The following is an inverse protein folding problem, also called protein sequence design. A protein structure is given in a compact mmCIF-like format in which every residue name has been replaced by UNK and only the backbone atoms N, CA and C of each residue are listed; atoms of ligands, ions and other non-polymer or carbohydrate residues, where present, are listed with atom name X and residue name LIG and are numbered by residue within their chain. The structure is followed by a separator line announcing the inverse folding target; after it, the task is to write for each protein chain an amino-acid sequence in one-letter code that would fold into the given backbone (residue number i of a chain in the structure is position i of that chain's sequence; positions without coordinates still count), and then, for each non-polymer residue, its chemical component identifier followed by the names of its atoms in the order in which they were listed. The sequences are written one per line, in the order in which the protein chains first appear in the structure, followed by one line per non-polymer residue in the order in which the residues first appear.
data_IF_694701590962
#
_entry.id   IF_694701590962
#
_cell.length_a   1.000
_cell.length_b   1.000
_cell.length_c   1.000
_cell.angle_alpha   90.00
_cell.angle_beta   90.00
_cell.angle_gamma   90.00
#
_symmetry.space_group_name_H-M   'P 1'
#
loop_
_entity.id
_entity.type
_entity.pdbx_description
1 polymer ?
#
# COMPACT_ATOMS: atom_id res chain seq x y z
N UNK A 1 18.30 -22.13 -8.15
CA UNK A 1 17.69 -21.52 -7.29
C UNK A 1 17.32 -19.67 -8.04
N UNK A 2 16.73 -19.57 -8.51
CA UNK A 2 15.97 -18.04 -9.24
C UNK A 2 16.53 -17.08 -8.44
N UNK A 3 16.85 -16.42 -8.59
CA UNK A 3 17.06 -15.08 -7.46
C UNK A 3 16.27 -13.87 -7.70
N UNK A 4 15.26 -13.96 -8.30
CA UNK A 4 13.87 -13.30 -9.00
C UNK A 4 13.11 -12.85 -8.09
N UNK A 5 12.61 -14.07 -6.79
CA UNK A 5 11.64 -14.08 -5.76
C UNK A 5 12.41 -12.91 -4.83
N UNK A 6 13.67 -12.67 -4.53
CA UNK A 6 14.09 -12.03 -3.48
C UNK A 6 14.60 -10.40 -4.24
N UNK A 7 14.76 -10.50 -5.60
CA UNK A 7 14.62 -9.02 -6.60
C UNK A 7 13.14 -8.43 -6.07
N UNK A 8 12.32 -9.44 -6.84
CA UNK A 8 10.81 -8.90 -6.27
C UNK A 8 10.66 -8.16 -5.56
N UNK A 9 10.73 -8.77 -4.49
CA UNK A 9 10.67 -8.14 -3.21
C UNK A 9 11.41 -6.93 -2.28
N UNK A 10 12.56 -7.11 -2.79
CA UNK A 10 13.55 -6.00 -2.59
C UNK A 10 12.82 -4.96 -3.56
N UNK A 11 12.56 -4.58 -4.82
CA UNK A 11 12.19 -4.06 -5.41
C UNK A 11 10.72 -2.90 -5.12
N UNK A 12 10.29 -3.88 -4.82
CA UNK A 12 8.67 -3.48 -4.61
C UNK A 12 8.51 -3.11 -3.65
N UNK A 13 9.10 -3.65 -2.13
CA UNK A 13 9.63 -2.84 -0.73
C UNK A 13 9.64 -1.76 -1.43
N UNK A 14 10.88 -1.02 -1.65
CA UNK A 14 11.35 0.17 -2.48
C UNK A 14 9.65 0.94 -2.63
N UNK A 15 8.91 0.54 -3.79
CA UNK A 15 7.96 1.09 -4.19
C UNK A 15 7.44 1.29 -3.08
N UNK A 16 6.29 0.51 -2.46
CA UNK A 16 5.42 0.68 -1.49
C UNK A 16 6.33 1.80 -0.21
N UNK A 17 7.08 1.83 -0.01
CA UNK A 17 8.04 2.80 0.85
C UNK A 17 8.17 3.98 -0.03
N UNK A 18 7.95 4.41 -0.81
CA UNK A 18 7.79 5.42 -2.26
C UNK A 18 6.60 5.82 -2.03
N UNK A 19 5.58 5.26 -1.92
CA UNK A 19 4.25 5.61 -2.27
C UNK A 19 3.91 6.34 -0.74
N UNK A 20 4.13 5.39 0.31
CA UNK A 20 4.08 5.69 1.82
C UNK A 20 4.68 7.01 2.02
N UNK A 21 5.78 7.70 2.15
CA UNK A 21 6.95 8.39 1.93
C UNK A 21 5.68 9.63 1.42
N UNK A 22 5.60 9.78 -0.12
CA UNK A 22 4.60 10.27 -0.91
C UNK A 22 2.93 10.62 -0.20
N UNK A 23 2.53 10.34 0.55
CA UNK A 23 1.39 9.94 0.93
C UNK A 23 1.25 10.85 2.60
N UNK A 24 3.08 10.25 3.00
CA UNK A 24 3.08 11.38 4.23
C UNK A 24 3.46 12.52 3.90
N UNK A 25 3.85 12.73 2.93
CA UNK A 25 4.30 14.22 2.57
C UNK A 25 3.37 15.23 1.59
N UNK A 26 2.55 14.51 1.21
CA UNK A 26 1.09 14.89 1.02
C UNK A 26 0.21 15.88 2.05
N UNK A 27 0.25 14.93 3.01
CA UNK A 27 -1.03 15.09 4.25
C UNK A 27 -0.30 15.53 5.47
N UNK A 28 0.74 15.80 5.58
CA UNK A 28 2.04 16.49 6.53
C UNK A 28 2.02 15.25 7.06
N UNK A 29 2.17 13.82 7.22
CA UNK A 29 2.22 13.27 8.44
C UNK A 29 3.73 12.93 8.72
N UNK A 30 3.71 12.58 9.76
CA UNK A 30 5.19 12.38 10.14
C UNK A 30 5.35 10.97 9.90
N UNK A 31 6.18 10.57 8.67
CA UNK A 31 6.65 9.51 8.14
C UNK A 31 7.03 8.25 9.39
N UNK A 32 8.44 8.80 10.48
CA UNK A 32 8.70 8.98 10.85
C UNK A 32 8.41 7.71 12.48
N UNK A 33 7.29 8.31 12.58
CA UNK A 33 6.80 7.90 13.92
C UNK A 33 5.83 6.12 13.71
N UNK A 34 5.50 6.00 12.65
CA UNK A 34 4.41 4.93 12.44
C UNK A 34 5.41 4.01 10.88
N UNK A 35 7.03 4.43 11.02
CA UNK A 35 7.87 3.48 10.50
C UNK A 35 7.57 2.20 10.75
N UNK A 36 7.94 1.74 11.51
CA UNK A 36 7.81 0.05 11.77
C UNK A 36 6.55 -0.65 11.71
N UNK A 37 5.33 -0.28 11.69
CA UNK A 37 4.14 -0.75 11.71
C UNK A 37 3.82 -0.98 9.77
N UNK A 38 4.56 0.34 9.50
CA UNK A 38 4.34 0.44 8.22
C UNK A 38 5.29 -0.12 7.24
N UNK A 39 6.69 -0.37 7.49
CA UNK A 39 7.28 -1.59 6.67
C UNK A 39 7.04 -2.77 7.50
N UNK A 40 5.99 -3.28 8.44
CA UNK A 40 5.70 -4.70 8.47
C UNK A 40 4.20 -4.84 7.60
N UNK A 41 3.62 -3.86 7.51
CA UNK A 41 2.54 -4.02 6.42
C UNK A 41 3.09 -4.35 4.99
N UNK A 42 3.99 -3.01 4.49
CA UNK A 42 4.67 -3.44 3.14
C UNK A 42 5.45 -4.51 2.70
N UNK A 43 6.02 -5.17 4.02
CA UNK A 43 6.12 -6.56 3.66
C UNK A 43 5.39 -7.50 3.19
N UNK A 44 4.34 -7.62 3.88
CA UNK A 44 3.14 -8.43 3.90
C UNK A 44 2.47 -7.83 2.45
N UNK A 45 2.35 -6.63 1.88
CA UNK A 45 1.55 -6.05 0.97
C UNK A 45 2.51 -6.68 -0.22
N UNK A 46 3.99 -7.15 -0.43
CA UNK A 46 4.93 -7.30 -1.00
C UNK A 46 5.16 -9.01 -1.10
N UNK A 47 4.55 -9.57 -0.12
CA UNK A 47 4.56 -11.30 -0.07
C UNK A 47 3.20 -11.33 -1.06
N UNK A 48 1.98 -10.23 -0.54
CA UNK A 48 0.76 -11.09 -1.34
C UNK A 48 0.98 -10.59 -2.87
N UNK A 49 1.75 -9.63 -2.90
CA UNK A 49 1.60 -9.36 -4.58
C UNK A 49 2.32 -9.58 -5.19
N UNK A 50 3.34 -10.73 -4.64
CA UNK A 50 4.42 -11.51 -5.72
C UNK A 50 3.08 -13.09 -5.55
N UNK A 51 2.67 -13.12 -4.92
CA UNK A 51 1.82 -14.41 -5.13
C UNK A 51 0.37 -14.19 -5.82
N UNK A 52 0.06 -13.10 -5.63
CA UNK A 52 -0.66 -12.72 -6.48
C UNK A 52 -0.52 -12.62 -8.45
N UNK A 53 0.73 -12.37 -9.00
CA UNK A 53 1.23 -12.05 -9.75
C UNK A 53 1.72 -12.91 -10.49
N UNK A 54 2.30 -13.98 -10.12
CA UNK A 54 3.29 -15.34 -10.12
C UNK A 54 1.85 -16.34 -10.38
N UNK A 55 0.69 -16.89 -9.13
CA UNK A 55 0.55 -18.44 -8.98
C UNK A 55 -0.87 -17.65 -9.49
N UNK A 56 -1.41 -16.45 -9.23
CA UNK A 56 -2.70 -16.17 -9.70
C UNK A 56 -3.33 -15.84 -10.90
N UNK A 57 -2.24 -15.06 -11.73
CA UNK A 57 -2.32 -14.04 -12.93
C UNK A 57 -3.16 -12.90 -13.05
N UNK A 58 -3.92 -12.60 -11.39
CA UNK A 58 -4.38 -11.25 -11.37
C UNK A 58 -3.45 -10.08 -10.65
N UNK A 59 -3.11 -9.99 -11.76
CA UNK A 59 -2.25 -8.46 -11.24
C UNK A 59 -3.15 -7.36 -11.26
N UNK A 60 -4.09 -7.00 -11.39
CA UNK A 60 -5.06 -6.54 -11.38
C UNK A 60 -5.69 -5.73 -10.42
N UNK A 61 -5.43 -7.28 -9.16
CA UNK A 61 -6.71 -6.90 -8.09
C UNK A 61 -5.35 -6.39 -6.87
N UNK A 62 -4.24 -6.67 -7.02
CA UNK A 62 -3.31 -6.00 -6.33
C UNK A 62 -2.76 -5.16 -5.73
N UNK A 63 -3.24 -3.81 -6.70
CA UNK A 63 -3.54 -2.12 -6.26
C UNK A 63 -4.74 -1.86 -5.68
N UNK A 64 -5.40 -2.54 -5.24
CA UNK A 64 -6.94 -2.82 -4.49
C UNK A 64 -6.53 -3.29 -3.08
N UNK A 65 -6.21 -4.74 -3.32
CA UNK A 65 -5.85 -5.08 -1.92
C UNK A 65 -4.58 -3.76 -1.34
N UNK A 66 -3.60 -3.20 -2.03
CA UNK A 66 -2.82 -2.26 -0.98
C UNK A 66 -3.29 -1.54 -1.06
N UNK A 67 -4.13 -0.43 -1.83
CA UNK A 67 -4.73 0.28 -1.42
C UNK A 67 -5.78 0.44 -0.09
N UNK A 68 -6.30 -1.02 0.09
CA UNK A 68 -7.25 -1.08 1.51
C UNK A 68 -6.08 -1.43 2.94
N UNK A 69 -5.19 -2.30 2.26
CA UNK A 69 -4.12 -2.55 3.34
C UNK A 69 -3.45 -0.71 3.93
N UNK A 70 -3.40 0.10 3.02
CA UNK A 70 -2.62 1.22 3.55
C UNK A 70 -4.41 2.10 3.60
N UNK A 71 -5.17 1.98 3.71
CA UNK A 71 -6.29 2.72 4.72
C UNK A 71 -6.58 1.86 5.87
N UNK A 72 -6.38 0.66 5.99
CA UNK A 72 -6.29 -0.05 7.15
C UNK A 72 -4.99 0.68 8.17
N UNK A 73 -3.77 0.89 7.38
CA UNK A 73 -2.22 1.22 7.72
C UNK A 73 -2.65 2.51 8.92
N UNK A 74 -3.28 3.31 7.96
CA UNK A 74 -3.37 4.50 8.09
C UNK A 74 -4.67 4.99 9.53
N UNK A 75 -5.73 3.85 9.24
CA UNK A 75 -6.85 4.00 10.24
C UNK A 75 -6.41 3.79 11.47
N UNK A 76 -5.92 2.95 11.49
CA UNK A 76 -5.01 1.59 12.94
C UNK A 76 -4.48 2.43 13.57
N UNK A 77 -3.25 2.40 12.63
CA UNK A 77 -2.15 3.25 13.62
C UNK A 77 -2.28 4.55 13.76
N UNK A 78 -2.19 5.35 12.55
CA UNK A 78 -2.31 6.79 12.96
C UNK A 78 -3.56 7.39 12.91
N UNK A 79 -4.58 6.76 13.38
CA UNK A 79 -6.05 7.11 13.68
C UNK A 79 -6.96 7.96 13.18
N UNK A 80 -6.44 8.26 11.92
CA UNK A 80 -7.00 8.74 11.02
C UNK A 80 -8.52 8.26 10.85
N UNK A 81 -9.83 9.02 10.75
CA UNK A 81 -10.94 8.69 10.15
C UNK A 81 -10.85 8.06 8.78
N UNK A 82 -11.60 6.38 8.76
CA UNK A 82 -11.67 5.40 7.76
C UNK A 82 -12.13 5.88 6.27
N UNK A 83 -12.94 7.23 6.53
CA UNK A 83 -12.97 7.97 5.15
C UNK A 83 -11.83 8.83 4.88
N UNK A 84 -10.82 8.99 5.57
CA UNK A 84 -9.78 10.19 5.28
C UNK A 84 -9.00 9.08 5.22
N UNK A 85 -8.68 7.73 5.63
CA UNK A 85 -7.89 7.38 5.72
C UNK A 85 -7.80 6.52 3.69
N UNK A 86 -8.93 6.34 3.91
CA UNK A 86 -9.80 6.00 2.25
C UNK A 86 -9.13 7.44 0.67
N UNK A 87 -9.33 8.19 1.18
CA UNK A 87 -9.06 9.54 -0.23
C UNK A 87 -7.05 9.49 0.55
N UNK A 88 -6.89 9.70 1.74
CA UNK A 88 -5.07 9.60 1.53
C UNK A 88 -4.71 8.71 1.24
N UNK A 89 -4.75 7.39 1.45
CA UNK A 89 -4.37 6.27 0.49
C UNK A 89 -4.63 6.18 -1.26
N UNK A 90 -6.02 6.70 -1.83
CA UNK A 90 -6.27 6.22 -2.94
C UNK A 90 -5.27 7.52 -3.13
N UNK A 91 -5.15 8.81 -2.74
CA UNK A 91 -4.34 10.00 -3.72
C UNK A 91 -2.91 9.66 -3.74
N UNK A 92 -2.17 9.14 -2.52
CA UNK A 92 -1.23 8.86 -2.29
C UNK A 92 -0.79 7.44 -3.38
N UNK A 93 -1.54 6.82 -3.56
CA UNK A 93 -0.95 5.55 -4.57
C UNK A 93 -1.41 6.12 -6.36
N UNK A 94 -2.71 7.19 -6.40
CA UNK A 94 -2.45 8.00 -7.40
C UNK A 94 -1.20 8.08 -8.14
N UNK A 95 -0.68 9.55 -7.08
CA UNK A 95 0.22 10.27 -7.30
C UNK A 95 1.94 9.60 -7.65
N UNK A 96 1.82 8.11 -6.70
CA UNK A 96 3.19 7.72 -7.35
C UNK A 96 2.55 7.26 -8.20
N UNK A 97 1.30 6.69 -9.39
CA UNK A 97 1.07 5.84 -10.21
C UNK A 97 1.56 7.32 -11.35
N UNK A 98 1.11 8.63 -11.19
CA UNK A 98 1.21 9.62 -12.03
C UNK A 98 2.80 9.48 -12.00
N UNK A 99 3.11 9.47 -11.35
CA UNK A 99 5.05 9.99 -11.39
C UNK A 99 5.16 8.72 -12.11
N UNK A 100 5.22 7.46 -12.10
CA UNK A 100 5.42 6.45 -13.03
C UNK A 100 4.63 6.51 -14.56
N UNK A 101 3.69 7.11 -14.52
CA UNK A 101 3.09 7.15 -16.03
C UNK A 101 4.00 8.25 -16.32
N UNK A 102 4.41 9.79 -16.07
CA UNK A 102 5.09 10.40 -16.33
C UNK A 102 6.54 9.94 -16.52
N UNK A 103 7.36 9.28 -15.85
CA UNK A 103 8.22 8.41 -16.34
C UNK A 103 8.38 7.98 -17.68
N UNK A 104 7.68 6.93 -17.49
CA UNK A 104 7.60 6.25 -18.88
C UNK A 104 7.26 7.24 -20.41
N UNK A 105 6.70 8.32 -20.46
CA UNK A 105 6.43 9.06 -21.17
C UNK A 105 7.65 9.37 -21.30
N UNK A 106 8.09 10.24 -20.62
CA UNK A 106 9.81 10.52 -20.44
C UNK A 106 10.28 9.76 -21.52
N UNK A 107 10.39 8.06 -21.02
CA UNK A 107 11.58 7.82 -21.41
C UNK A 107 11.68 7.37 -23.05
N UNK A 108 10.95 7.78 -23.80
CA UNK A 108 10.57 8.27 -25.21
C UNK A 108 10.93 6.27 -25.80
N UNK A 109 9.87 5.45 -25.36
CA UNK A 109 10.08 4.44 -25.99
C UNK A 109 10.59 3.26 -25.00
N UNK A 110 11.32 3.92 -24.47
CA UNK A 110 12.59 2.43 -23.95
C UNK A 110 11.55 1.56 -22.65
N UNK A 111 10.85 2.41 -22.00
CA UNK A 111 10.10 1.63 -20.83
C UNK A 111 8.33 1.63 -21.08
N UNK A 112 8.34 1.46 -22.34
CA UNK A 112 7.09 0.80 -23.11
C UNK A 112 6.16 -0.11 -22.40
N UNK A 113 5.07 -0.31 -22.23
CA UNK A 113 4.14 -1.41 -21.99
C UNK A 113 4.34 -2.80 -22.36
N UNK A 114 4.80 -2.54 -23.19
CA UNK A 114 4.77 -3.76 -23.92
C UNK A 114 6.02 -4.18 -23.76
N UNK A 115 7.61 -3.71 -23.69
CA UNK A 115 8.34 -4.18 -23.00
C UNK A 115 8.76 -4.84 -21.09
N UNK A 116 7.78 -3.49 -20.90
CA UNK A 116 7.90 -4.06 -19.04
C UNK A 116 7.05 -5.28 -18.74
N UNK A 117 5.99 -5.67 -19.75
CA UNK A 117 5.36 -7.06 -19.91
C UNK A 117 6.28 -8.18 -20.59
N UNK A 118 7.25 -8.21 -21.32
CA UNK A 118 8.54 -9.22 -21.55
C UNK A 118 9.75 -9.47 -21.47
N UNK A 119 10.47 -8.41 -19.93
CA UNK A 119 11.31 -8.11 -19.67
C UNK A 119 11.58 -7.49 -18.35
N UNK A 120 11.56 -8.77 -17.49
CA UNK A 120 11.24 -8.26 -15.58
C UNK A 120 11.93 -7.23 -15.39
N UNK A 121 13.07 -7.32 -16.02
CA UNK A 121 14.26 -6.46 -15.47
C UNK A 121 14.17 -4.60 -15.78
N UNK A 122 13.43 -4.51 -16.86
CA UNK A 122 12.54 -3.14 -16.99
C UNK A 122 11.93 -2.78 -15.93
N UNK A 123 10.60 -3.65 -15.61
CA UNK A 123 9.98 -3.18 -14.80
C UNK A 123 11.06 -2.75 -12.90
N UNK A 124 11.94 -3.83 -12.56
CA UNK A 124 12.59 -3.37 -11.46
C UNK A 124 13.18 -2.14 -11.69
N UNK A 125 13.90 -1.75 -13.11
CA UNK A 125 14.12 -0.48 -13.34
C UNK A 125 13.18 0.66 -12.78
N UNK A 126 12.49 0.49 -13.35
CA UNK A 126 11.32 1.94 -13.45
C UNK A 126 11.09 1.82 -12.04
N UNK A 127 11.08 0.55 -11.09
CA UNK A 127 10.49 0.87 -9.65
C UNK A 127 11.19 1.15 -8.41
N UNK A 128 13.10 1.45 -9.03
CA UNK A 128 13.54 2.12 -8.57
C UNK A 128 13.81 3.48 -8.60
N UNK A 129 13.87 3.79 -9.73
CA UNK A 129 13.71 5.09 -10.72
C UNK A 129 12.98 5.78 -9.82
N UNK A 130 11.71 5.37 -9.97
CA UNK A 130 9.98 6.03 -9.24
C UNK A 130 10.39 6.02 -7.82
N UNK A 131 10.53 5.39 -7.48
CA UNK A 131 10.89 5.04 -5.96
C UNK A 131 12.10 6.25 -5.10
N UNK A 132 13.34 6.46 -6.07
CA UNK A 132 14.40 7.42 -5.73
C UNK A 132 13.82 8.98 -5.71
N UNK A 133 13.02 9.20 -7.10
CA UNK A 133 12.41 10.48 -7.42
C UNK A 133 11.16 10.33 -6.64
N UNK A 134 10.67 9.73 -6.26
CA UNK A 134 9.49 9.90 -5.40
C UNK A 134 9.97 10.12 -4.04
N UNK A 135 10.45 9.23 -3.36
CA UNK A 135 11.08 9.88 -1.70
C UNK A 135 11.95 10.93 -2.23
N UNK A 136 12.97 10.94 -2.87
CA UNK A 136 13.09 12.74 -2.59
C UNK A 136 12.27 13.43 -2.85
N UNK A 137 11.73 13.71 -3.84
CA UNK A 137 10.43 14.71 -4.27
C UNK A 137 9.36 14.24 -2.89
N UNK A 138 9.15 13.96 -2.23
CA UNK A 138 7.83 13.66 -1.80
C UNK A 138 8.57 14.33 -0.20
N UNK A 139 10.25 13.84 -0.16
CA UNK A 139 11.07 14.93 1.12
C UNK A 139 11.06 16.66 0.72
N UNK A 140 11.25 16.88 -0.44
CA UNK A 140 11.38 18.49 -0.99
C UNK A 140 10.03 18.65 -0.75
N UNK A 141 8.79 18.41 -1.14
CA UNK A 141 8.03 18.76 -1.00
C UNK A 141 7.51 18.61 0.40
N UNK A 142 7.74 18.06 1.02
CA UNK A 142 7.58 18.24 2.69
C UNK A 142 8.34 19.53 3.21
N UNK A 143 9.62 19.47 2.73
CA UNK A 143 10.27 20.41 3.08
C UNK A 143 10.04 21.88 2.77
N UNK A 144 9.58 22.06 1.91
CA UNK A 144 9.12 23.35 1.34
C UNK A 144 7.66 23.68 1.63
N UNK A 145 6.85 22.83 2.80
CA UNK A 145 6.29 23.19 3.57
C UNK A 145 4.87 23.14 2.94
N UNK A 146 5.06 22.01 1.62
CA UNK A 146 4.09 21.39 1.01
C UNK A 146 3.02 21.15 1.39
N UNK A 147 1.56 20.46 1.04
CA UNK A 147 1.08 19.31 1.95
C UNK A 147 -0.20 20.37 2.34
N UNK A 148 -1.12 19.19 2.79
CA UNK A 148 -2.75 19.53 3.11
C UNK A 148 -2.88 19.49 4.15
N UNK A 149 -3.05 20.62 5.39
CA UNK A 149 -3.55 19.94 6.64
C UNK A 149 -5.10 20.06 6.43
N UNK A 150 -5.34 18.89 6.27
CA UNK A 150 -7.54 18.54 6.90
C UNK A 150 -7.56 18.46 8.35
N UNK A 151 -8.20 19.46 9.05
CA UNK A 151 -9.14 19.12 10.01
C UNK A 151 -9.96 17.74 10.00
N UNK A 152 -8.85 16.85 10.35
CA UNK A 152 -9.06 15.17 10.25
C UNK A 152 -10.83 14.97 11.25
N UNK A 153 -10.79 15.70 12.21
CA UNK A 153 -11.43 15.69 13.31
C UNK A 153 -13.20 15.78 12.74
N UNK A 154 -13.46 16.38 12.15
CA UNK A 154 -14.51 16.89 11.91
C UNK A 154 -15.75 16.19 10.97
N UNK A 155 -14.98 14.53 10.61
CA UNK A 155 -16.03 13.60 10.31
C UNK A 155 -15.77 12.41 10.48
N UNK A 156 -15.70 12.28 11.86
CA UNK A 156 -15.12 11.33 13.04
C UNK A 156 -16.67 10.80 12.78
N UNK A 157 -17.03 9.39 12.06
CA UNK A 157 -18.33 8.39 12.25
C UNK A 157 -18.63 7.92 13.64
N UNK A 158 -19.62 7.56 14.10
CA UNK A 158 -19.77 7.38 16.05
C UNK A 158 -19.31 5.49 15.90
N UNK A 159 -19.67 5.29 14.48
CA UNK A 159 -19.25 4.09 13.74
C UNK A 159 -18.25 3.20 13.05
N UNK A 160 -17.02 4.09 13.26
CA UNK A 160 -16.30 3.59 12.44
C UNK A 160 -15.62 2.20 12.62
N UNK A 161 -14.96 1.94 14.10
CA UNK A 161 -15.26 0.58 14.15
C UNK A 161 -15.59 -0.20 13.74
N UNK A 162 -16.89 -0.27 14.39
CA UNK A 162 -17.97 -1.12 12.89
C UNK A 162 -17.71 -1.25 11.76
N UNK A 163 -17.82 -0.46 11.14
CA UNK A 163 -17.33 -0.68 9.63
C UNK A 163 -16.03 -0.67 9.04
N UNK A 164 -14.72 -0.73 10.01
CA UNK A 164 -13.69 -1.13 9.84
C UNK A 164 -13.40 -2.80 10.00
N UNK A 165 -14.64 -2.97 10.87
CA UNK A 165 -14.40 -4.59 11.65
C UNK A 165 -15.44 -5.14 10.29
N UNK A 166 -16.47 -4.51 9.34
CA UNK A 166 -17.25 -5.01 8.51
C UNK A 166 -16.01 -5.28 7.33
N UNK A 167 -15.52 -4.30 7.04
CA UNK A 167 -14.21 -3.82 6.16
C UNK A 167 -13.55 -4.95 5.73
N UNK A 168 -13.08 -5.56 7.17
CA UNK A 168 -11.68 -6.69 7.45
C UNK A 168 -12.54 -7.89 6.65
N UNK A 169 -13.94 -7.90 7.92
CA UNK A 169 -14.92 -9.38 7.57
C UNK A 169 -14.57 -9.59 5.89
N UNK A 170 -15.15 -8.65 5.27
CA UNK A 170 -15.27 -8.61 3.50
C UNK A 170 -14.56 -9.11 2.90
N UNK A 171 -13.45 -8.40 3.53
CA UNK A 171 -11.88 -8.96 3.12
C UNK A 171 -11.30 -10.08 3.39
N UNK A 172 -11.88 -10.52 4.78
CA UNK A 172 -11.37 -12.21 5.18
C UNK A 172 -12.25 -13.09 3.88
N UNK A 173 -13.90 -12.72 4.06
CA UNK A 173 -14.51 -13.53 3.20
C UNK A 173 -14.32 -13.94 1.93
N UNK A 174 -13.63 -12.59 1.46
CA UNK A 174 -12.99 -12.60 -0.26
C UNK A 174 -11.79 -13.26 0.15
N UNK A 175 -10.83 -13.26 0.77
CA UNK A 175 -9.81 -13.99 0.83
C UNK A 175 -10.08 -15.47 1.07
N UNK A 176 -10.97 -15.95 2.28
CA UNK A 176 -11.30 -17.03 2.09
C UNK A 176 -12.30 -18.17 0.70
N UNK A 177 -13.25 -17.16 -0.21
CA UNK A 177 -13.40 -17.52 -1.41
C UNK A 177 -12.40 -18.01 -2.37
N UNK A 178 -11.23 -16.77 -2.37
CA UNK A 178 -10.27 -17.10 -3.04
C UNK A 178 -9.33 -18.27 -2.72
N UNK A 179 -9.42 -18.61 -1.63
CA UNK A 179 -8.55 -20.08 -1.01
C UNK A 179 -9.75 -21.09 -1.90
N UNK A 180 -10.68 -21.01 -1.58
CA UNK A 180 -12.54 -22.21 -1.97
C UNK A 180 -11.76 -21.75 -3.14
N UNK A 181 -11.41 -20.98 -4.59
CA UNK A 181 -11.23 -21.74 -5.80
C UNK A 181 -10.21 -22.13 -5.94
N UNK A 182 -9.11 -22.74 -5.59
CA UNK A 182 -7.54 -23.24 -5.71
C UNK A 182 -6.38 -22.33 -5.48
N UNK A 183 -6.61 -20.82 -5.19
CA UNK A 183 -5.96 -19.55 -5.40
C UNK A 183 -4.65 -20.06 -4.01
N UNK A 184 -3.27 -20.42 -4.31
CA UNK A 184 -2.29 -20.02 -3.25
C UNK A 184 -2.16 -19.65 -1.71
N UNK A 185 -2.73 -20.66 -0.89
CA UNK A 185 -2.58 -20.83 0.43
C UNK A 185 -1.73 -19.79 1.67
N UNK A 186 -0.79 -19.22 0.85
CA UNK A 186 0.41 -18.84 1.50
C UNK A 186 0.01 -17.04 0.88
N UNK A 187 -0.89 -16.62 -0.01
CA UNK A 187 -1.62 -15.76 -0.05
C UNK A 187 -2.87 -15.16 0.83
N UNK A 188 -3.41 -15.89 1.21
CA UNK A 188 -4.46 -16.15 2.44
C UNK A 188 -4.06 -16.15 3.54
N UNK A 189 -3.10 -16.89 3.99
CA UNK A 189 -2.36 -16.50 5.33
C UNK A 189 -1.78 -15.10 5.75
N UNK A 190 -1.01 -14.34 4.46
CA UNK A 190 -0.18 -13.33 4.34
C UNK A 190 -2.00 -12.70 5.00
N UNK A 191 -2.47 -12.57 3.80
CA UNK A 191 -3.47 -11.54 4.52
C UNK A 191 -4.08 -11.58 5.52
N UNK A 192 -4.81 -12.98 5.94
CA UNK A 192 -5.40 -13.37 7.27
C UNK A 192 -4.47 -12.69 8.18
N UNK A 193 -3.00 -12.78 8.18
CA UNK A 193 -1.75 -12.68 8.92
C UNK A 193 -2.14 -11.07 9.30
N UNK A 194 -2.28 -9.96 8.34
CA UNK A 194 -2.41 -8.79 8.03
C UNK A 194 -3.73 -8.20 8.73
N UNK A 195 -4.62 -9.18 8.53
CA UNK A 195 -6.42 -8.40 8.93
C UNK A 195 -6.09 -9.04 10.31
N UNK A 196 -5.52 -9.89 11.26
CA UNK A 196 -5.51 -10.32 12.78
C UNK A 196 -5.04 -8.84 13.12
N UNK A 197 -3.52 -8.71 12.82
CA UNK A 197 -2.67 -7.83 12.87
C UNK A 197 -3.70 -6.19 13.10
N UNK A 198 -4.51 -6.08 12.44
CA UNK A 198 -5.62 -4.82 11.98
C UNK A 198 -6.50 -5.42 13.22
N UNK A 199 -7.26 -6.26 13.30
CA UNK A 199 -8.03 -6.51 14.55
C UNK A 199 -7.34 -6.60 15.89
N UNK A 200 -5.89 -6.97 15.92
CA UNK A 200 -5.84 -6.58 17.49
C UNK A 200 -5.55 -4.66 17.63
N UNK A 201 -5.13 -4.48 16.52
CA UNK A 201 -4.53 -2.69 16.91
C UNK A 201 -5.71 -2.08 17.13
N UNK A 202 -7.05 -2.58 16.35
CA UNK A 202 -8.79 -1.71 15.99
C UNK A 202 -8.88 -2.23 17.84
N UNK A 203 -9.00 -3.85 18.11
CA UNK A 203 -9.61 -3.63 19.63
C UNK A 203 -8.67 -3.17 20.88
N UNK A 204 -6.89 -3.03 20.62
CA UNK A 204 -6.77 -2.58 21.61
C UNK A 204 -7.24 -1.03 21.81
N UNK A 205 -7.07 -0.45 20.66
CA UNK A 205 -7.73 1.09 20.85
C UNK A 205 -8.79 1.52 20.76
N UNK A 206 -10.18 0.33 21.14
CA UNK A 206 -11.22 0.48 21.41
C UNK A 206 -10.93 0.58 23.44
N UNK A 207 -10.19 0.03 23.59
CA UNK A 207 -10.05 -0.23 25.01
C UNK A 207 -9.06 0.65 25.59
N UNK A 208 -8.37 1.65 24.86
CA UNK A 208 -7.61 2.85 25.18
C UNK A 208 -8.50 3.98 25.31
N UNK A 209 -9.75 3.75 24.77
CA UNK A 209 -10.85 4.85 24.21
C UNK A 209 -11.71 5.14 25.51
N UNK A 210 -11.77 3.97 26.54
CA UNK A 210 -12.92 3.66 27.85
C UNK A 210 -12.12 3.95 29.25
#
# INVERSE_FOLDING_TARGET
MSWEPMGFVFFSTLEFIAIYFITCALFRLKPSEIIFPALFIILLMDLQSFFLRKDLELPAFVPLINILLFILLFTTVTRIPVMWSAVISVMGYFAFVLLQVGLVQLSFGYLSVSELSSHPEKGYFLQVISSVIGIGGARMFYALGGGFTFEFERLRLRRETLYVCILIGIALVTSVWLLYNGNSLTDVISVSIALLFFIYFAIKKEKERD
#
